data_IF_023181076119
#
_entry.id   IF_023181076119
#
_cell.length_a   1.000
_cell.length_b   1.000
_cell.length_c   1.000
_cell.angle_alpha   90.00
_cell.angle_beta   90.00
_cell.angle_gamma   90.00
#
_symmetry.space_group_name_H-M   'P 1'
#
loop_
_entity.id
_entity.type
_entity.pdbx_description
1 polymer ?
#
# COMPACT_ATOMS: atom_id res chain seq x y z
N UNK A 1 1.38 23.07 -14.46
CA UNK A 1 0.81 21.58 -14.83
C UNK A 1 2.01 20.44 -14.49
N UNK A 2 3.11 20.80 -14.32
CA UNK A 2 4.29 20.17 -13.82
C UNK A 2 4.30 19.94 -11.93
N UNK A 3 3.80 20.28 -11.36
CA UNK A 3 3.29 20.77 -9.86
C UNK A 3 2.57 19.70 -9.83
N UNK A 4 1.30 19.71 -10.82
CA UNK A 4 0.50 18.48 -9.98
C UNK A 4 0.44 17.30 -10.43
N UNK A 5 1.33 16.80 -11.74
CA UNK A 5 1.85 15.92 -12.06
C UNK A 5 3.16 15.20 -10.51
N UNK A 6 3.78 16.05 -10.31
CA UNK A 6 5.14 15.47 -8.52
C UNK A 6 4.01 15.54 -7.84
N UNK A 7 2.71 15.89 -7.47
CA UNK A 7 1.68 15.82 -6.08
C UNK A 7 1.34 14.40 -6.42
N UNK A 8 0.63 13.90 -7.54
CA UNK A 8 0.27 13.00 -7.64
C UNK A 8 0.91 11.74 -7.43
N UNK A 9 2.39 11.47 -8.06
CA UNK A 9 3.30 10.82 -7.82
C UNK A 9 3.75 10.57 -6.60
N UNK A 10 3.90 12.10 -6.16
CA UNK A 10 4.07 11.53 -4.61
C UNK A 10 3.33 11.12 -3.66
N UNK A 11 1.83 11.30 -3.77
CA UNK A 11 0.84 10.79 -3.22
C UNK A 11 0.60 9.31 -3.55
N UNK A 12 0.91 8.84 -4.70
CA UNK A 12 0.99 7.16 -4.91
C UNK A 12 2.19 6.91 -4.53
N UNK A 13 3.44 7.59 -4.11
CA UNK A 13 4.59 7.00 -3.50
C UNK A 13 4.54 6.69 -2.26
N UNK A 14 3.60 7.86 -1.50
CA UNK A 14 3.51 7.60 -0.27
C UNK A 14 2.93 6.68 0.50
N UNK A 15 1.42 6.67 -0.84
CA UNK A 15 0.34 4.78 -0.12
C UNK A 15 1.17 3.76 -0.70
N UNK A 16 1.98 3.88 -1.53
CA UNK A 16 2.84 2.58 -1.74
C UNK A 16 3.72 2.14 -0.19
N UNK A 17 4.32 3.65 -0.05
CA UNK A 17 5.18 3.29 1.67
C UNK A 17 4.28 2.99 2.48
N UNK A 18 2.85 3.35 2.78
CA UNK A 18 2.32 3.04 3.75
C UNK A 18 1.78 1.49 3.67
N UNK A 19 1.24 0.80 2.37
CA UNK A 19 0.94 -0.36 2.56
C UNK A 19 2.17 -1.38 2.63
N UNK A 20 3.66 -1.01 2.63
CA UNK A 20 4.74 -1.30 2.60
C UNK A 20 4.88 -1.36 4.14
N UNK A 21 4.79 -0.49 5.19
CA UNK A 21 4.40 -0.34 5.91
C UNK A 21 3.54 -1.10 6.91
N UNK A 22 2.16 -1.29 6.35
CA UNK A 22 1.47 -1.97 6.62
C UNK A 22 1.57 -3.52 7.00
N UNK A 23 2.56 -4.20 5.87
CA UNK A 23 2.65 -5.58 5.41
C UNK A 23 3.84 -5.80 6.87
N UNK A 24 4.64 -5.03 6.65
CA UNK A 24 5.78 -4.52 7.52
C UNK A 24 5.25 -4.93 9.27
N UNK A 25 4.76 -4.15 9.81
CA UNK A 25 4.17 -4.46 10.76
C UNK A 25 3.16 -5.60 10.98
N UNK A 26 2.40 -6.17 10.19
CA UNK A 26 1.80 -6.97 10.29
C UNK A 26 2.62 -8.49 10.32
N UNK A 27 3.80 -8.23 9.53
CA UNK A 27 4.82 -9.74 9.66
C UNK A 27 5.52 -9.62 10.89
N UNK A 28 6.11 -8.40 11.21
CA UNK A 28 6.51 -8.39 12.96
C UNK A 28 6.02 -8.91 14.02
N UNK A 29 4.54 -8.07 13.50
CA UNK A 29 3.37 -8.64 14.80
C UNK A 29 3.19 -10.21 14.66
N UNK A 30 3.48 -11.00 13.35
CA UNK A 30 3.27 -12.52 13.57
C UNK A 30 4.36 -13.10 13.98
N UNK A 31 5.26 -12.97 13.40
CA UNK A 31 6.83 -13.43 13.99
C UNK A 31 7.03 -13.05 15.65
N UNK A 32 6.06 -12.50 16.23
CA UNK A 32 6.15 -12.57 17.57
C UNK A 32 7.56 -11.17 17.87
N UNK A 33 7.86 -10.28 17.20
CA UNK A 33 8.98 -9.20 17.17
C UNK A 33 8.60 -7.94 17.81
N UNK A 34 7.62 -7.67 17.33
CA UNK A 34 6.59 -6.95 17.94
C UNK A 34 5.52 -7.41 19.21
N UNK A 35 5.21 -6.55 20.46
CA UNK A 35 4.68 -6.24 21.08
C UNK A 35 3.62 -5.42 21.11
N UNK A 36 2.34 -6.19 20.76
CA UNK A 36 0.89 -5.80 20.18
C UNK A 36 0.70 -4.88 21.38
N UNK A 37 0.67 -5.47 22.37
CA UNK A 37 0.61 -5.02 24.01
C UNK A 37 0.90 -3.42 23.99
N UNK A 38 2.02 -2.70 23.35
CA UNK A 38 1.98 -1.96 23.22
C UNK A 38 1.32 -0.84 22.52
N UNK A 39 1.22 -0.33 23.32
CA UNK A 39 -0.02 0.97 23.07
C UNK A 39 0.87 1.74 21.70
N UNK A 40 1.87 2.38 21.26
CA UNK A 40 2.19 2.58 20.15
C UNK A 40 2.24 2.00 19.49
N UNK A 41 3.08 0.35 19.33
CA UNK A 41 2.72 -0.51 18.34
C UNK A 41 1.28 -0.92 17.90
N UNK A 42 0.49 -1.13 18.68
CA UNK A 42 -1.03 -1.07 18.17
C UNK A 42 -1.77 0.08 17.42
N UNK A 43 -1.40 1.13 17.83
CA UNK A 43 -2.04 2.32 17.42
C UNK A 43 -1.05 2.40 15.65
N UNK A 44 0.12 1.89 15.72
CA UNK A 44 0.63 2.56 14.58
C UNK A 44 0.13 1.65 13.69
N UNK A 45 0.04 0.10 14.25
CA UNK A 45 -0.49 -1.15 13.33
C UNK A 45 -1.82 -0.84 12.72
N UNK A 46 -2.80 -0.11 13.77
CA UNK A 46 -4.05 0.04 13.19
C UNK A 46 -4.42 1.06 12.63
N UNK A 47 -3.43 2.32 12.71
CA UNK A 47 -3.36 2.98 11.41
C UNK A 47 -2.93 2.82 10.06
N UNK A 48 -2.35 2.34 9.99
CA UNK A 48 -1.95 1.61 8.99
C UNK A 48 -2.66 0.34 8.15
N UNK A 49 -3.17 -0.28 8.72
CA UNK A 49 -4.32 -1.39 8.48
C UNK A 49 -5.25 -0.62 7.73
N UNK A 50 -6.26 0.20 8.68
CA UNK A 50 -7.37 1.11 8.24
C UNK A 50 -7.15 2.07 7.24
N UNK A 51 -5.82 2.43 6.84
CA UNK A 51 -5.51 3.51 5.76
C UNK A 51 -5.45 2.26 4.67
N UNK A 52 -5.10 1.42 4.84
CA UNK A 52 -4.71 0.30 3.39
C UNK A 52 -6.15 -0.63 3.26
N UNK A 53 -6.60 -0.82 4.44
CA UNK A 53 -7.86 -1.65 4.43
C UNK A 53 -8.71 -1.11 2.68
N UNK A 54 -9.41 -0.53 2.45
CA UNK A 54 -10.10 0.28 1.43
C UNK A 54 -9.74 -0.28 0.42
N UNK A 55 -8.35 -0.22 0.15
CA UNK A 55 -7.73 -0.51 -1.45
C UNK A 55 -7.30 -2.28 -1.51
N UNK A 56 -6.94 -2.76 -0.62
CA UNK A 56 -6.73 -4.04 -0.45
C UNK A 56 -8.00 -4.96 -0.13
N UNK A 57 -8.97 -4.75 0.61
CA UNK A 57 -10.63 -5.39 0.82
C UNK A 57 -11.17 -5.90 -0.48
N UNK A 58 -11.30 -5.38 -1.94
CA UNK A 58 -11.78 -5.44 -2.86
C UNK A 58 -10.60 -6.59 -3.81
N UNK A 59 -9.13 -6.34 -3.54
CA UNK A 59 -8.67 -7.27 -4.05
C UNK A 59 -8.47 -8.40 -3.53
N UNK A 60 -8.41 -8.81 -2.14
CA UNK A 60 -8.82 -9.90 -1.50
C UNK A 60 -9.85 -10.59 -1.86
N UNK A 61 -11.16 -10.01 -2.35
CA UNK A 61 -12.74 -10.86 -2.93
C UNK A 61 -11.76 -11.06 -3.99
N UNK A 62 -11.25 -10.81 -5.14
CA UNK A 62 -10.77 -11.25 -6.21
C UNK A 62 -10.23 -12.60 -6.04
N UNK A 63 -8.61 -12.11 -5.45
CA UNK A 63 -8.02 -13.34 -5.50
C UNK A 63 -8.17 -14.68 -4.52
N UNK A 64 -7.94 -16.14 -5.20
CA UNK A 64 -8.37 -17.10 -4.77
C UNK A 64 -7.59 -17.03 -3.21
N UNK A 65 -8.26 -17.80 -2.22
CA UNK A 65 -7.57 -18.73 -1.32
C UNK A 65 -6.44 -19.48 -0.99
N UNK A 66 -5.26 -18.22 -1.12
CA UNK A 66 -3.71 -18.99 -1.06
C UNK A 66 -3.09 -19.60 -0.09
N UNK A 67 -3.79 -20.44 0.73
CA UNK A 67 -3.57 -20.76 1.91
C UNK A 67 -2.93 -20.00 3.13
N UNK A 68 -4.04 -19.52 3.23
CA UNK A 68 -3.55 -18.31 4.51
C UNK A 68 -2.68 -17.41 4.34
N UNK A 69 -1.92 -16.99 3.13
CA UNK A 69 -0.90 -16.19 3.06
C UNK A 69 -1.92 -14.41 2.14
N UNK A 70 -2.12 -13.65 3.04
CA UNK A 70 -2.27 -12.72 2.13
C UNK A 70 -1.25 -11.76 1.04
N UNK A 71 -1.77 -11.99 -0.42
CA UNK A 71 -0.91 -11.49 -1.25
C UNK A 71 -1.83 -9.93 -1.75
N UNK A 72 -2.89 -10.20 -1.27
CA UNK A 72 -3.53 -8.11 -1.94
C UNK A 72 -2.47 -7.77 -1.58
N UNK A 73 -1.62 -7.01 -0.21
CA UNK A 73 -0.27 -6.00 -0.61
C UNK A 73 0.31 -6.02 -1.91
N UNK A 74 0.86 -6.99 -1.74
CA UNK A 74 2.03 -7.42 -3.07
C UNK A 74 1.17 -6.56 -4.57
N UNK A 75 -0.43 -7.46 -4.65
CA UNK A 75 -1.11 -6.91 -6.17
C UNK A 75 -1.37 -5.51 -5.53
N UNK A 76 -1.71 -4.83 -4.97
CA UNK A 76 -1.69 -3.48 -4.66
C UNK A 76 -0.54 -2.28 -4.79
N UNK A 77 0.66 -3.25 -4.56
CA UNK A 77 1.63 -2.19 -5.02
C UNK A 77 2.26 -2.32 -6.31
N UNK A 78 2.09 -3.54 -7.36
CA UNK A 78 1.84 -3.50 -8.57
C UNK A 78 0.79 -2.87 -8.86
N UNK A 79 0.01 -2.40 -8.90
CA UNK A 79 -1.50 -1.66 -9.19
C UNK A 79 -0.74 -0.24 -9.11
N UNK A 80 -0.69 0.63 -7.90
CA UNK A 80 0.49 1.50 -7.92
C UNK A 80 1.90 1.99 -8.31
N UNK A 81 2.47 0.95 -8.80
CA UNK A 81 3.66 1.15 -9.66
C UNK A 81 3.05 1.09 -10.97
N UNK A 82 2.12 0.74 -11.51
CA UNK A 82 1.38 0.76 -12.70
C UNK A 82 1.11 1.71 -12.97
N UNK A 83 -0.02 2.52 -12.11
CA UNK A 83 -0.83 3.84 -12.33
C UNK A 83 0.86 4.83 -12.04
N UNK A 84 1.69 4.55 -11.31
CA UNK A 84 2.87 5.45 -11.65
C UNK A 84 3.78 5.45 -12.87
N UNK A 85 3.89 4.21 -13.41
CA UNK A 85 4.66 3.93 -14.98
C UNK A 85 3.52 4.88 -15.91
N UNK A 86 2.33 4.83 -15.95
CA UNK A 86 1.42 5.03 -16.82
C UNK A 86 1.27 6.84 -17.10
N UNK A 87 1.50 7.42 -15.77
CA UNK A 87 1.13 8.65 -15.43
C UNK A 87 2.44 9.44 -15.77
N UNK A 88 3.66 8.75 -15.43
CA UNK A 88 4.88 9.18 -16.18
C UNK A 88 4.98 8.96 -18.07
N UNK A 89 4.52 8.12 -18.37
CA UNK A 89 5.48 7.37 -19.52
C UNK A 89 3.80 8.13 -20.74
N UNK A 90 2.61 8.04 -20.38
CA UNK A 90 1.58 8.21 -21.43
C UNK A 90 0.95 9.50 -20.95
N UNK A 91 0.71 10.03 -19.44
CA UNK A 91 -0.04 11.16 -19.22
C UNK A 91 0.99 12.56 -19.20
N UNK A 92 1.88 12.44 -18.81
CA UNK A 92 2.82 13.84 -18.77
C UNK A 92 3.41 14.44 -19.76
N UNK A 93 3.90 13.28 -20.82
CA UNK A 93 4.06 13.81 -21.75
C UNK A 93 3.30 14.67 -22.97
N UNK A 94 1.52 13.79 -22.59
CA UNK A 94 0.95 14.27 -23.31
C UNK A 94 0.14 15.66 -22.97
N UNK A 95 0.41 16.12 -21.55
CA UNK A 95 0.04 17.35 -21.38
C UNK A 95 0.56 18.55 -21.45
N UNK A 96 2.47 17.58 -21.37
CA UNK A 96 3.73 19.15 -21.75
C UNK A 96 3.86 18.92 -22.81
#
# INVERSE_FOLDING_TARGET
MVALLWLIDTVLSLYTWAVIIAVILSLLATFGILDTRNRIVWALGDFFERLTEPALRPIRRVLPNLGGIDLSPLVLILLLQAAQIFLKTTIAPALL
#
